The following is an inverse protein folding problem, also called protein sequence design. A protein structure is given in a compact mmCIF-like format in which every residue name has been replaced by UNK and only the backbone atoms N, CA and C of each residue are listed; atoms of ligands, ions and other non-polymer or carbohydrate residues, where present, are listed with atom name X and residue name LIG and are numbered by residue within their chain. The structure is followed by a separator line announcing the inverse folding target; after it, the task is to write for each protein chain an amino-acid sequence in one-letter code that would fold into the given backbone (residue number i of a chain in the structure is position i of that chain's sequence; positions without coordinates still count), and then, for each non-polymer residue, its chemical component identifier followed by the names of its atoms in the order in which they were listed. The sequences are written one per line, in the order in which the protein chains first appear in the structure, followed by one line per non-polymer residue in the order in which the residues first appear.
data_IF_954278887926
#
_entry.id   IF_954278887926
#
_cell.length_a   1.000
_cell.length_b   1.000
_cell.length_c   1.000
_cell.angle_alpha   90.00
_cell.angle_beta   90.00
_cell.angle_gamma   90.00
#
_symmetry.space_group_name_H-M   'P 1'
#
loop_
_entity.id
_entity.type
_entity.pdbx_description
1 polymer ?
#
# COMPACT_ATOMS: atom_id res chain seq x y z
N UNK A 1 -55.12 6.32 49.09
CA UNK A 1 -55.33 5.38 47.92
C UNK A 1 -55.33 6.13 46.52
N UNK A 2 -55.29 7.62 46.73
CA UNK A 2 -54.78 8.28 45.59
C UNK A 2 -53.26 9.04 45.41
N UNK A 3 -52.96 8.80 46.46
CA UNK A 3 -51.78 9.41 47.06
C UNK A 3 -50.60 8.13 46.38
N UNK A 4 -50.83 6.66 46.45
CA UNK A 4 -50.19 5.41 45.86
C UNK A 4 -50.43 5.24 44.37
N UNK A 5 -51.75 5.77 43.89
CA UNK A 5 -51.99 5.80 42.25
C UNK A 5 -51.48 7.01 41.72
N UNK A 6 -51.01 8.10 42.03
CA UNK A 6 -50.07 8.81 41.71
C UNK A 6 -48.93 8.50 41.38
N UNK A 7 -47.67 7.89 42.61
CA UNK A 7 -47.00 7.64 42.66
C UNK A 7 -46.49 6.39 41.19
N UNK A 8 -47.81 5.77 41.69
CA UNK A 8 -47.44 4.67 40.37
C UNK A 8 -47.36 5.03 38.86
N UNK A 9 -48.22 5.81 39.00
CA UNK A 9 -48.59 6.62 37.49
C UNK A 9 -47.66 7.71 36.80
N UNK A 10 -46.38 8.38 37.81
CA UNK A 10 -45.21 8.67 37.54
C UNK A 10 -44.33 7.81 37.38
N UNK A 11 -44.39 7.13 37.90
CA UNK A 11 -43.32 5.99 37.57
C UNK A 11 -43.64 5.18 36.47
N UNK A 12 -44.40 5.41 35.67
CA UNK A 12 -44.99 4.80 34.42
C UNK A 12 -44.84 5.55 33.39
N UNK A 13 -44.61 6.47 33.60
CA UNK A 13 -44.16 8.06 32.75
C UNK A 13 -43.03 8.53 32.73
N UNK A 14 -42.20 7.97 33.51
CA UNK A 14 -41.05 8.82 33.41
C UNK A 14 -39.61 7.52 32.93
N UNK A 15 -40.53 5.78 33.11
CA UNK A 15 -39.89 4.64 32.63
C UNK A 15 -39.51 4.89 30.76
N UNK A 16 -40.73 5.25 30.26
CA UNK A 16 -40.64 5.24 28.85
C UNK A 16 -39.52 6.45 28.06
N UNK A 17 -39.11 7.14 28.64
CA UNK A 17 -38.11 8.06 28.02
C UNK A 17 -36.39 8.03 28.12
N UNK A 18 -36.40 7.19 29.62
CA UNK A 18 -35.37 6.83 29.94
C UNK A 18 -34.91 5.64 28.96
N UNK A 19 -35.46 4.83 28.67
CA UNK A 19 -35.24 3.58 27.29
C UNK A 19 -35.14 4.30 26.15
N UNK A 20 -35.61 5.71 25.84
CA UNK A 20 -35.48 6.16 24.50
C UNK A 20 -34.40 6.66 23.59
N UNK A 21 -33.14 6.93 24.65
CA UNK A 21 -31.82 7.42 24.31
C UNK A 21 -31.51 6.55 23.60
N UNK A 22 -32.13 6.23 22.43
CA UNK A 22 -31.23 5.83 21.12
C UNK A 22 -30.09 6.15 20.87
N UNK A 23 -29.27 6.09 21.43
CA UNK A 23 -27.83 6.62 20.94
C UNK A 23 -27.78 6.09 19.69
N UNK A 24 -28.18 7.34 18.18
CA UNK A 24 -26.94 6.76 17.12
C UNK A 24 -25.83 6.44 17.29
N UNK A 25 -25.37 4.80 16.88
CA UNK A 25 -24.49 4.80 16.72
C UNK A 25 -23.12 5.17 15.88
N UNK A 26 -22.34 6.11 16.24
CA UNK A 26 -21.23 7.02 15.60
C UNK A 26 -20.97 5.42 13.85
N UNK A 27 -21.47 6.46 13.42
CA UNK A 27 -21.43 5.58 12.09
C UNK A 27 -20.12 5.11 11.67
N UNK A 28 -20.12 3.92 11.25
CA UNK A 28 -18.97 3.20 11.87
C UNK A 28 -18.49 3.33 10.35
N UNK A 29 -16.71 4.19 10.46
CA UNK A 29 -16.00 4.99 8.77
C UNK A 29 -16.29 3.05 8.62
N UNK A 30 -16.16 2.63 7.40
CA UNK A 30 -15.42 1.06 7.65
C UNK A 30 -14.39 1.70 6.77
N UNK A 31 -13.57 0.89 7.04
CA UNK A 31 -11.93 1.18 7.11
C UNK A 31 -11.88 0.47 5.69
N UNK A 32 -11.81 1.34 4.40
CA UNK A 32 -11.28 0.86 2.96
C UNK A 32 -10.29 0.44 2.78
N UNK A 33 -9.52 -0.99 3.38
CA UNK A 33 -8.28 -1.35 2.90
C UNK A 33 -7.91 -0.95 1.34
N UNK A 34 -7.03 -0.51 1.05
CA UNK A 34 -6.26 -1.02 -0.28
C UNK A 34 -5.23 -1.37 -0.78
N UNK A 35 -5.30 -2.47 -1.06
CA UNK A 35 -4.34 -3.59 -1.19
C UNK A 35 -3.44 -3.10 -3.00
N UNK A 36 -2.32 -2.61 -2.55
CA UNK A 36 -1.31 -2.46 -4.05
C UNK A 36 -0.23 -3.62 -4.50
N UNK A 37 -0.57 -4.87 -5.22
CA UNK A 37 0.59 -4.96 -5.95
C UNK A 37 1.33 -5.15 -6.67
N UNK A 38 2.83 -4.51 -6.41
CA UNK A 38 3.21 -4.15 -7.92
C UNK A 38 4.84 -5.04 -7.57
N UNK A 39 5.68 -4.99 -8.62
CA UNK A 39 6.67 -5.95 -8.33
C UNK A 39 7.90 -5.29 -9.67
N UNK A 40 9.05 -5.65 -9.02
CA UNK A 40 10.82 -4.87 -9.61
C UNK A 40 11.01 -4.00 -8.80
N UNK A 41 11.96 -3.72 -8.64
CA UNK A 41 13.23 -2.79 -7.83
C UNK A 41 13.66 -1.65 -8.64
N UNK A 42 13.64 -0.50 -8.53
CA UNK A 42 14.15 0.45 -9.24
C UNK A 42 13.07 1.31 -10.22
N UNK A 43 13.71 2.35 -11.60
CA UNK A 43 12.96 2.71 -12.36
C UNK A 43 12.46 1.96 -13.89
N UNK A 44 13.11 0.98 -13.91
CA UNK A 44 13.06 0.10 -15.13
C UNK A 44 13.62 0.51 -16.33
N UNK A 45 14.44 1.62 -16.12
CA UNK A 45 15.54 1.64 -17.50
C UNK A 45 16.41 1.25 -17.20
N UNK A 46 17.35 0.81 -18.40
CA UNK A 46 18.37 0.25 -19.06
C UNK A 46 18.74 -0.92 -18.39
N UNK A 47 19.31 -1.39 -17.63
CA UNK A 47 19.97 -2.54 -17.44
C UNK A 47 19.67 -3.04 -15.93
N UNK A 48 18.86 -4.31 -15.92
CA UNK A 48 18.35 -5.57 -14.42
C UNK A 48 19.44 -5.84 -14.03
N UNK A 49 19.57 -5.42 -12.69
CA UNK A 49 21.14 -6.05 -12.10
C UNK A 49 20.96 -7.30 -11.92
N UNK A 50 19.83 -7.85 -11.58
CA UNK A 50 19.39 -9.27 -11.71
C UNK A 50 19.52 -10.01 -12.56
N UNK A 51 18.54 -9.67 -13.87
CA UNK A 51 19.10 -10.18 -14.86
C UNK A 51 20.54 -10.44 -15.18
N UNK A 52 21.06 -9.47 -15.57
CA UNK A 52 22.53 -9.55 -15.82
C UNK A 52 23.43 -10.33 -14.89
N UNK A 53 23.12 -10.78 -13.85
CA UNK A 53 23.60 -11.61 -12.71
C UNK A 53 22.99 -12.99 -13.40
N UNK A 54 21.85 -12.96 -13.61
CA UNK A 54 21.46 -14.32 -14.25
C UNK A 54 22.00 -14.78 -15.23
N UNK A 55 22.53 -13.36 -16.25
CA UNK A 55 22.38 -14.21 -17.46
C UNK A 55 24.57 -14.26 -17.32
N UNK A 56 25.09 -13.79 -16.18
CA UNK A 56 26.05 -14.18 -16.05
C UNK A 56 26.74 -15.66 -15.19
N UNK A 57 25.70 -15.92 -14.63
CA UNK A 57 25.69 -17.67 -14.55
C UNK A 57 25.17 -18.22 -15.47
N UNK A 58 24.90 -17.98 -16.70
CA UNK A 58 24.15 -18.77 -17.29
C UNK A 58 25.82 -19.01 -18.66
N UNK A 59 26.54 -18.14 -18.19
CA UNK A 59 28.42 -18.12 -18.62
C UNK A 59 28.35 -17.29 -19.77
N UNK A 60 26.88 -16.02 -20.27
CA UNK A 60 26.89 -14.81 -20.76
C UNK A 60 28.22 -14.26 -20.80
N UNK A 61 29.42 -13.87 -21.70
CA UNK A 61 30.16 -12.34 -21.18
C UNK A 61 29.61 -11.20 -21.29
N UNK A 62 29.87 -10.04 -20.45
CA UNK A 62 29.56 -8.56 -20.40
C UNK A 62 29.10 -8.23 -21.65
N UNK A 63 29.81 -8.31 -23.03
CA UNK A 63 29.47 -7.50 -23.71
C UNK A 63 28.21 -7.99 -24.62
N UNK A 64 27.37 -9.56 -24.40
CA UNK A 64 26.34 -10.12 -24.65
C UNK A 64 25.12 -9.43 -23.94
N UNK A 65 25.95 -9.39 -22.60
CA UNK A 65 24.63 -8.84 -21.67
C UNK A 65 24.66 -7.29 -21.83
N UNK A 66 25.26 -6.50 -21.86
CA UNK A 66 25.42 -5.10 -22.65
C UNK A 66 23.94 -4.81 -23.56
N UNK A 67 24.56 -5.41 -25.11
CA UNK A 67 23.56 -5.55 -26.13
C UNK A 67 22.33 -6.53 -25.57
N UNK A 68 21.89 -6.77 -24.61
CA UNK A 68 20.41 -7.64 -24.57
C UNK A 68 19.82 -6.07 -23.70
N UNK A 69 20.18 -5.32 -23.16
CA UNK A 69 19.76 -4.20 -22.31
C UNK A 69 20.18 -2.70 -22.90
N UNK A 70 20.73 -2.66 -24.09
CA UNK A 70 21.09 -1.60 -24.42
C UNK A 70 21.54 -1.07 -26.21
N UNK A 71 20.47 -1.75 -27.00
CA UNK A 71 20.27 -2.03 -28.79
C UNK A 71 20.74 -0.76 -29.60
N UNK A 72 21.56 -1.44 -30.18
CA UNK A 72 22.67 -0.79 -31.03
C UNK A 72 24.08 0.07 -30.35
N UNK A 73 24.37 -0.91 -29.74
CA UNK A 73 25.75 0.06 -29.01
C UNK A 73 27.31 -0.19 -29.45
N UNK A 74 28.16 0.17 -29.14
CA UNK A 74 29.11 -0.14 -29.55
C UNK A 74 29.84 0.03 -28.08
N UNK A 75 31.11 -1.09 -28.01
CA UNK A 75 31.58 -1.14 -26.45
C UNK A 75 33.09 -0.95 -26.84
N UNK A 76 33.51 0.09 -25.93
CA UNK A 76 34.93 1.32 -26.96
C UNK A 76 35.49 1.38 -25.19
N UNK A 77 37.15 1.00 -25.95
CA UNK A 77 38.04 1.03 -24.77
C UNK A 77 38.47 2.63 -24.42
N UNK A 78 38.10 3.43 -23.61
CA UNK A 78 38.83 4.81 -23.04
C UNK A 78 39.87 4.88 -23.25
N UNK A 79 40.65 5.27 -23.78
CA UNK A 79 42.25 6.39 -23.91
C UNK A 79 41.84 6.83 -22.69
N UNK A 80 42.76 6.91 -21.43
CA UNK A 80 42.83 7.94 -20.44
C UNK A 80 43.35 9.21 -21.72
N UNK A 81 42.48 10.16 -21.03
CA UNK A 81 42.72 11.34 -21.20
C UNK A 81 43.26 12.05 -20.18
N UNK A 82 44.67 12.35 -19.75
CA UNK A 82 44.48 13.19 -18.75
C UNK A 82 44.56 14.53 -18.85
N UNK A 83 43.45 15.47 -18.62
CA UNK A 83 43.09 16.37 -17.92
C UNK A 83 43.68 16.66 -16.39
N UNK A 84 44.85 17.44 -16.58
CA UNK A 84 44.89 18.27 -15.39
C UNK A 84 44.39 19.29 -15.55
#
# INVERSE_FOLDING_TARGET
MRLLLSLLVATAMLLPCFLSQAQAAPGQATKVNWTVKGGGFGHGIGMSAYGAYGMGLDGYKYGRILRQYYRGIQIRKLKKQRNI
#
